data_IF_009134933464
#
_entry.id   IF_009134933464
#
_cell.length_a   1.000
_cell.length_b   1.000
_cell.length_c   1.000
_cell.angle_alpha   90.00
_cell.angle_beta   90.00
_cell.angle_gamma   90.00
#
_symmetry.space_group_name_H-M   'P 1'
#
loop_
_entity.id
_entity.type
_entity.pdbx_description
1 polymer ?
#
# COMPACT_ATOMS: atom_id res chain seq x y z
N UNK A 1 -15.16 -14.16 -6.50
CA UNK A 1 -14.21 -12.74 -5.47
C UNK A 1 -14.18 -11.48 -5.64
N UNK A 2 -14.13 -10.67 -5.34
CA UNK A 2 -13.74 -9.26 -5.94
C UNK A 2 -13.47 -8.35 -4.43
N UNK A 3 -12.27 -7.81 -4.92
CA UNK A 3 -11.25 -7.36 -3.84
C UNK A 3 -10.84 -6.27 -4.16
N UNK A 4 -11.58 -5.28 -3.76
CA UNK A 4 -11.54 -4.04 -3.74
C UNK A 4 -10.15 -3.10 -3.03
N UNK A 5 -10.01 -2.30 -3.47
CA UNK A 5 -9.07 -1.13 -2.40
C UNK A 5 -9.64 -0.45 -1.45
N UNK A 6 -9.62 -1.21 -0.10
CA UNK A 6 -10.41 0.02 1.11
C UNK A 6 -9.35 0.03 2.00
N UNK A 7 -9.05 0.96 2.23
CA UNK A 7 -7.16 1.27 2.83
C UNK A 7 -7.82 1.59 3.93
N UNK A 8 -8.82 2.88 4.25
CA UNK A 8 -9.64 3.99 5.24
C UNK A 8 -10.52 4.13 4.77
N UNK A 9 -10.89 5.78 5.74
CA UNK A 9 -12.75 5.86 5.46
C UNK A 9 -12.93 7.43 4.60
N UNK A 10 -11.13 7.99 4.13
CA UNK A 10 -11.19 8.82 3.29
C UNK A 10 -11.10 7.93 1.49
N UNK A 11 -11.59 9.04 0.42
CA UNK A 11 -12.21 8.68 -0.83
C UNK A 11 -10.64 8.84 -1.63
N UNK A 12 -9.66 9.34 -0.56
CA UNK A 12 -8.20 9.47 -0.84
C UNK A 12 -7.29 7.78 -1.23
N UNK A 13 -7.70 7.08 -0.68
CA UNK A 13 -7.76 5.49 -0.04
C UNK A 13 -7.85 4.71 -0.62
N UNK A 14 -9.24 4.84 -1.33
CA UNK A 14 -10.24 3.61 -1.86
C UNK A 14 -10.25 3.76 -3.13
N UNK A 15 -11.27 2.56 -4.13
CA UNK A 15 -11.81 2.52 -5.49
C UNK A 15 -13.09 3.27 -4.80
N UNK A 16 -13.46 3.69 -6.11
CA UNK A 16 -14.62 4.13 -6.22
C UNK A 16 -15.89 3.30 -5.50
N UNK A 17 -16.65 3.68 -4.63
CA UNK A 17 -17.77 2.65 -4.59
C UNK A 17 -18.94 2.57 -5.78
N UNK A 18 -18.94 3.27 -6.49
CA UNK A 18 -19.75 2.49 -7.55
C UNK A 18 -19.31 2.11 -8.70
N UNK A 19 -17.81 1.87 -8.88
CA UNK A 19 -16.85 1.42 -9.57
C UNK A 19 -16.96 -0.06 -9.17
N UNK A 20 -16.94 -0.63 -7.59
CA UNK A 20 -17.06 -1.72 -7.05
C UNK A 20 -18.64 -2.41 -7.70
N UNK A 21 -19.25 -1.42 -7.05
CA UNK A 21 -21.19 -1.59 -6.76
C UNK A 21 -20.98 -2.62 -8.73
N UNK A 22 -20.30 -1.58 -9.85
CA UNK A 22 -20.43 -1.76 -11.08
C UNK A 22 -20.16 -3.02 -11.19
N UNK A 23 -19.01 -3.52 -10.97
CA UNK A 23 -18.40 -4.59 -11.88
C UNK A 23 -18.86 -6.18 -10.53
N UNK A 24 -19.52 -5.30 -9.33
CA UNK A 24 -19.78 -6.99 -8.79
C UNK A 24 -21.12 -7.37 -9.31
N UNK A 25 -22.54 -6.07 -9.19
CA UNK A 25 -23.42 -6.22 -10.21
C UNK A 25 -24.00 -6.97 -11.72
N UNK A 26 -22.33 -6.87 -12.70
CA UNK A 26 -22.19 -7.06 -13.68
C UNK A 26 -22.02 -8.66 -13.46
N UNK A 27 -20.73 -9.02 -12.42
CA UNK A 27 -20.71 -10.70 -12.38
C UNK A 27 -22.12 -10.95 -11.65
N UNK A 28 -22.80 -10.64 -10.94
CA UNK A 28 -24.22 -11.22 -10.34
C UNK A 28 -25.07 -11.37 -11.85
N UNK A 29 -25.08 -10.58 -12.65
CA UNK A 29 -26.04 -10.82 -13.71
C UNK A 29 -25.58 -11.77 -14.69
N UNK A 30 -24.17 -12.22 -14.52
CA UNK A 30 -23.92 -13.46 -15.06
C UNK A 30 -23.86 -14.50 -14.25
N UNK A 31 -24.53 -14.80 -13.76
CA UNK A 31 -25.18 -15.57 -12.82
C UNK A 31 -24.19 -15.98 -11.69
N UNK A 32 -22.85 -15.68 -11.19
CA UNK A 32 -21.69 -15.44 -10.51
C UNK A 32 -22.41 -15.66 -9.10
N UNK A 33 -21.75 -16.25 -8.06
CA UNK A 33 -21.88 -15.90 -7.06
C UNK A 33 -20.95 -14.97 -6.34
N UNK A 34 -20.59 -13.52 -6.31
CA UNK A 34 -20.35 -12.66 -5.89
C UNK A 34 -20.07 -12.49 -4.20
N UNK A 35 -18.68 -12.92 -3.80
CA UNK A 35 -18.17 -12.03 -2.52
C UNK A 35 -17.61 -11.14 -2.68
N UNK A 36 -17.36 -10.24 -1.44
CA UNK A 36 -16.59 -8.88 -1.86
C UNK A 36 -15.98 -9.40 -0.26
N UNK A 37 -14.85 -8.59 -0.39
CA UNK A 37 -14.05 -8.32 1.06
C UNK A 37 -12.72 -7.63 0.74
N UNK A 38 -12.26 -6.99 1.74
CA UNK A 38 -11.08 -5.87 2.07
C UNK A 38 -10.50 -6.05 3.65
N UNK A 39 -9.28 -5.99 3.81
CA UNK A 39 -8.81 -6.12 4.78
C UNK A 39 -8.00 -4.66 5.16
N UNK A 40 -8.75 -3.46 5.83
CA UNK A 40 -8.50 -2.30 5.80
C UNK A 40 -7.00 -1.85 6.06
N UNK A 41 -6.54 -0.90 6.34
CA UNK A 41 -5.00 -0.81 6.90
C UNK A 41 -5.08 -1.29 9.04
N UNK A 42 -3.72 -1.35 9.03
CA UNK A 42 -3.90 -2.04 10.52
C UNK A 42 -4.73 -1.52 11.49
N UNK A 43 -4.76 0.19 11.62
CA UNK A 43 -5.36 0.51 12.55
C UNK A 43 -6.63 1.61 12.23
N UNK A 44 -7.13 0.52 11.58
CA UNK A 44 -8.70 1.12 10.75
C UNK A 44 -9.55 0.00 11.17
N UNK A 45 -10.88 -0.37 11.89
CA UNK A 45 -11.34 -0.90 12.28
C UNK A 45 -12.09 -1.07 10.98
N UNK A 46 -12.49 -2.65 11.02
CA UNK A 46 -12.83 -3.41 9.24
C UNK A 46 -14.43 -2.54 9.48
N UNK A 47 -15.18 -3.04 10.44
CA UNK A 47 -16.55 -2.29 10.48
C UNK A 47 -16.87 -0.72 10.21
N UNK A 48 -16.04 0.58 10.28
CA UNK A 48 -16.08 1.78 10.07
C UNK A 48 -15.38 1.88 8.77
N UNK A 49 -14.44 1.41 8.84
CA UNK A 49 -14.68 1.28 6.94
C UNK A 49 -15.16 0.59 6.00
N UNK A 50 -15.53 -0.55 6.26
CA UNK A 50 -16.65 -0.90 5.63
C UNK A 50 -18.30 -0.17 5.50
N UNK A 51 -18.35 0.27 6.55
CA UNK A 51 -20.10 1.67 6.61
C UNK A 51 -19.31 2.94 6.03
N UNK A 52 -18.58 3.67 6.22
CA UNK A 52 -18.42 4.54 5.89
C UNK A 52 -17.65 4.29 4.11
N UNK A 53 -17.75 3.53 3.45
CA UNK A 53 -17.26 3.08 1.96
C UNK A 53 -18.62 2.74 1.47
N UNK A 54 -19.91 2.25 1.91
CA UNK A 54 -20.91 1.77 1.63
C UNK A 54 -21.04 0.63 1.36
N UNK A 55 -20.16 -0.20 1.77
CA UNK A 55 -20.42 -1.41 1.38
C UNK A 55 -21.21 -2.79 1.45
N UNK A 56 -21.63 -2.42 2.57
CA UNK A 56 -22.98 -3.26 2.88
C UNK A 56 -23.79 -3.23 1.81
N UNK A 57 -24.60 -2.25 1.53
CA UNK A 57 -25.71 -1.31 0.65
C UNK A 57 -25.22 -1.79 -0.50
N UNK A 58 -23.95 -1.63 -1.35
CA UNK A 58 -23.78 -1.88 -2.68
C UNK A 58 -23.82 -3.01 -2.78
N UNK A 59 -23.15 -3.99 -1.49
CA UNK A 59 -23.59 -5.50 -1.72
C UNK A 59 -24.53 -5.85 -2.17
N UNK A 60 -25.86 -5.54 -1.36
CA UNK A 60 -26.97 -5.90 -1.49
C UNK A 60 -27.34 -5.50 -2.49
N UNK A 61 -27.55 -3.99 -3.00
CA UNK A 61 -27.84 -4.04 -4.19
C UNK A 61 -27.05 -4.36 -5.54
N UNK A 62 -25.97 -5.12 -5.75
CA UNK A 62 -25.16 -5.76 -6.27
C UNK A 62 -25.75 -7.71 -6.47
N UNK A 63 -26.68 -7.87 -5.31
CA UNK A 63 -27.13 -9.30 -5.28
C UNK A 63 -25.35 -10.36 -4.64
N UNK A 64 -24.48 -9.61 -3.83
CA UNK A 64 -23.27 -9.83 -3.47
C UNK A 64 -23.13 -10.14 -2.29
N UNK A 65 -22.74 -10.72 -1.58
CA UNK A 65 -22.34 -10.83 -0.15
C UNK A 65 -20.68 -10.28 0.17
N UNK A 66 -20.84 -9.72 1.05
CA UNK A 66 -19.64 -8.96 2.07
C UNK A 66 -19.24 -10.24 3.10
N UNK A 67 -17.81 -10.06 2.83
CA UNK A 67 -17.37 -11.12 3.46
C UNK A 67 -16.13 -10.50 4.26
N UNK A 68 -15.72 -11.03 5.16
CA UNK A 68 -14.72 -10.47 6.48
C UNK A 68 -13.04 -10.66 5.83
N UNK A 69 -11.86 -10.13 5.46
CA UNK A 69 -10.60 -10.84 4.98
C UNK A 69 -9.56 -10.67 6.04
N UNK A 70 -10.25 -9.68 7.59
CA UNK A 70 -9.48 -9.70 8.62
C UNK A 70 -10.02 -10.76 9.56
N UNK A 71 -10.97 -11.09 9.75
CA UNK A 71 -11.25 -12.14 11.06
C UNK A 71 -12.18 -13.42 10.11
N UNK A 72 -11.93 -13.28 8.86
CA UNK A 72 -12.31 -14.71 7.78
C UNK A 72 -11.48 -15.92 8.05
N UNK A 73 -11.87 -17.14 7.28
CA UNK A 73 -10.88 -18.23 7.68
C UNK A 73 -9.38 -17.84 7.00
N UNK A 74 -8.28 -18.33 7.18
CA UNK A 74 -7.59 -18.18 6.51
C UNK A 74 -6.79 -19.66 6.68
N UNK A 75 -6.06 -19.93 5.18
CA UNK A 75 -5.45 -21.50 5.19
C UNK A 75 -4.13 -21.08 4.36
N UNK A 76 -2.92 -21.55 4.90
CA UNK A 76 -1.51 -21.25 4.89
C UNK A 76 -1.13 -22.44 3.77
N UNK A 77 -0.43 -21.57 2.41
CA UNK A 77 -0.63 -21.99 1.04
C UNK A 77 0.99 -22.02 0.94
N UNK A 78 1.82 -23.07 -0.15
CA UNK A 78 2.78 -22.48 -0.71
C UNK A 78 2.89 -21.93 -1.49
N UNK A 79 4.21 -21.41 -1.56
CA UNK A 79 4.27 -20.00 -2.99
C UNK A 79 4.78 -21.24 -4.17
N UNK A 80 4.07 -21.48 -5.02
CA UNK A 80 4.64 -22.17 -6.42
C UNK A 80 6.60 -22.00 -6.81
N UNK A 81 6.90 -22.89 -6.90
CA UNK A 81 8.10 -22.55 -7.53
C UNK A 81 8.96 -22.03 -6.61
N UNK A 82 9.06 -21.79 -5.08
CA UNK A 82 9.42 -21.46 -4.17
C UNK A 82 9.52 -19.59 -4.60
N UNK A 83 9.80 -19.18 -3.35
CA UNK A 83 9.59 -17.52 -3.76
C UNK A 83 10.53 -16.74 -2.39
N UNK A 84 10.85 -15.66 -2.09
CA UNK A 84 11.37 -15.02 -0.81
C UNK A 84 10.37 -16.11 0.51
N UNK A 85 9.17 -15.77 0.76
CA UNK A 85 8.43 -16.66 1.42
C UNK A 85 8.16 -17.59 0.80
N UNK A 86 8.57 -19.23 1.78
CA UNK A 86 7.72 -20.38 1.27
C UNK A 86 6.51 -21.06 1.17
N UNK A 87 5.85 -20.06 2.27
CA UNK A 87 4.04 -20.56 2.28
C UNK A 87 4.11 -18.86 2.74
N UNK A 88 2.51 -18.63 2.66
CA UNK A 88 1.80 -17.69 2.93
C UNK A 88 0.38 -18.03 3.95
N UNK A 89 -0.12 -17.45 4.48
CA UNK A 89 -1.56 -17.45 5.48
C UNK A 89 -1.84 -16.23 4.40
N UNK A 90 -3.45 -16.76 3.43
CA UNK A 90 -4.05 -16.23 2.75
C UNK A 90 -5.59 -16.53 3.20
N UNK A 91 -6.62 -15.34 3.15
CA UNK A 91 -8.13 -15.53 3.29
C UNK A 91 -8.23 -16.95 2.25
N UNK A 92 -9.08 -18.32 2.79
CA UNK A 92 -10.04 -19.35 2.37
C UNK A 92 -10.52 -18.87 1.56
N UNK A 93 -11.77 -17.91 1.28
CA UNK A 93 -12.17 -17.36 0.44
C UNK A 93 -11.52 -17.15 -1.33
N UNK A 94 -10.40 -16.47 -1.03
CA UNK A 94 -10.00 -16.11 -2.34
C UNK A 94 -9.12 -17.66 -2.56
N UNK A 95 -9.09 -18.96 -1.73
CA UNK A 95 -7.82 -19.49 -2.40
C UNK A 95 -9.17 -20.40 -3.01
N UNK A 96 -10.30 -20.68 -2.30
CA UNK A 96 -11.53 -21.42 -2.52
C UNK A 96 -12.39 -20.55 -4.17
N UNK A 97 -12.03 -19.47 -4.42
CA UNK A 97 -13.35 -19.05 -5.61
C UNK A 97 -11.88 -19.30 -6.77
N UNK A 98 -12.94 -19.40 -7.95
CA UNK A 98 -13.09 -19.60 -8.94
C UNK A 98 -12.07 -18.52 -9.97
N UNK A 99 -12.39 -17.23 -9.78
CA UNK A 99 -12.16 -16.04 -9.89
C UNK A 99 -11.68 -14.93 -9.10
N UNK A 100 -10.39 -13.93 -8.69
CA UNK A 100 -10.16 -13.57 -7.79
C UNK A 100 -10.31 -11.88 -8.69
N UNK A 101 -10.91 -10.97 -8.43
CA UNK A 101 -11.11 -9.35 -9.20
C UNK A 101 -10.09 -8.99 -8.16
N UNK A 102 -8.85 -8.69 -8.70
CA UNK A 102 -8.36 -7.72 -8.12
C UNK A 102 -9.23 -6.18 -8.42
N UNK A 103 -9.64 -5.55 -7.46
CA UNK A 103 -10.46 -3.92 -7.60
C UNK A 103 -9.38 -2.96 -7.23
N UNK A 104 -8.16 -2.51 -7.89
CA UNK A 104 -7.35 -1.35 -7.14
C UNK A 104 -7.36 0.05 -7.59
N UNK A 105 -7.33 0.60 -6.78
CA UNK A 105 -7.34 2.51 -7.27
C UNK A 105 -6.00 2.70 -8.08
N UNK A 106 -6.22 3.21 -8.82
CA UNK A 106 -4.64 3.98 -9.38
C UNK A 106 -4.35 5.06 -8.50
N UNK A 107 -3.36 5.05 -7.49
CA UNK A 107 -2.42 5.36 -6.00
C UNK A 107 -1.29 5.48 -6.33
N UNK A 108 -0.45 5.95 -5.85
CA UNK A 108 1.17 6.28 -5.40
C UNK A 108 1.58 5.68 -4.45
N UNK A 109 2.31 5.57 -3.57
CA UNK A 109 2.69 5.22 -2.14
C UNK A 109 3.94 5.32 -2.54
N UNK A 110 4.62 5.39 -1.10
CA UNK A 110 6.06 5.96 -0.73
C UNK A 110 7.53 4.68 -1.03
N UNK A 111 6.72 3.77 -0.66
CA UNK A 111 7.58 2.56 -0.31
C UNK A 111 8.12 1.95 -2.18
N UNK A 112 6.21 1.56 -2.57
CA UNK A 112 6.62 0.84 -3.87
C UNK A 112 6.24 1.48 -4.51
N UNK A 113 6.80 2.73 -4.71
CA UNK A 113 6.09 4.08 -6.23
C UNK A 113 4.05 3.71 -6.48
N UNK A 114 3.70 2.45 -6.46
CA UNK A 114 2.56 2.42 -6.64
C UNK A 114 1.81 1.40 -5.86
N UNK A 115 0.50 1.38 -6.07
CA UNK A 115 -0.26 0.17 -5.03
C UNK A 115 -0.87 -0.73 -6.15
N UNK A 116 -1.49 -0.08 -7.49
CA UNK A 116 -2.05 -1.39 -8.46
C UNK A 116 -2.67 -2.14 -8.06
N UNK A 117 -2.69 -2.86 -8.89
CA UNK A 117 -3.40 -4.70 -9.01
C UNK A 117 -2.36 -5.65 -8.47
N UNK A 118 -1.25 -5.51 -8.70
CA UNK A 118 -0.06 -6.81 -8.04
C UNK A 118 -0.15 -6.37 -6.47
N UNK A 119 -0.18 -5.21 -6.14
CA UNK A 119 0.10 -4.86 -4.97
C UNK A 119 -1.11 -4.80 -3.54
N UNK A 120 -2.66 -4.18 -4.37
CA UNK A 120 -3.83 -4.86 -3.82
C UNK A 120 -4.32 -6.27 -3.27
N UNK A 121 -3.72 -7.24 -3.86
CA UNK A 121 -3.72 -8.29 -3.54
C UNK A 121 -3.40 -8.46 -1.84
N UNK A 122 -2.24 -7.48 -1.37
CA UNK A 122 -1.87 -7.89 -0.46
C UNK A 122 -3.00 -7.86 0.70
N UNK A 123 -4.31 -7.25 0.29
CA UNK A 123 -5.75 -7.37 1.57
C UNK A 123 -6.10 -9.20 1.39
N UNK A 124 -5.79 -9.89 0.40
CA UNK A 124 -6.19 -11.13 1.01
C UNK A 124 -5.25 -11.49 1.83
N UNK A 125 -4.17 -11.31 2.85
CA UNK A 125 -3.40 -12.04 3.18
C UNK A 125 -3.81 -12.07 4.81
N UNK A 126 -3.29 -12.91 5.92
CA UNK A 126 -3.74 -12.89 7.50
C UNK A 126 -3.24 -11.51 7.94
N UNK A 127 -3.76 -10.77 8.46
CA UNK A 127 -3.68 -9.34 9.39
C UNK A 127 -1.98 -9.43 10.07
N UNK A 128 -1.85 -10.89 9.96
CA UNK A 128 -0.63 -10.61 10.77
C UNK A 128 0.55 -10.74 9.73
N UNK A 129 0.66 -11.64 8.58
CA UNK A 129 1.36 -11.26 7.20
C UNK A 129 1.23 -9.43 7.05
N UNK A 130 0.65 -8.38 6.79
CA UNK A 130 0.36 -7.53 6.45
C UNK A 130 1.70 -6.83 7.08
N UNK A 131 2.49 -7.05 7.82
CA UNK A 131 3.78 -6.35 8.61
C UNK A 131 4.46 -6.77 8.38
N UNK A 132 4.70 -8.65 7.95
CA UNK A 132 5.75 -9.51 7.79
C UNK A 132 6.29 -9.12 6.47
N UNK A 133 5.28 -8.89 5.70
CA UNK A 133 6.40 -8.34 3.99
C UNK A 133 7.11 -6.83 4.25
N UNK A 134 6.42 -6.52 5.21
CA UNK A 134 7.50 -5.24 5.17
C UNK A 134 8.54 -4.96 6.05
N UNK A 135 8.42 -6.13 6.65
CA UNK A 135 9.93 -6.07 7.62
C UNK A 135 10.56 -7.19 6.41
N UNK A 136 10.09 -8.07 6.04
CA UNK A 136 10.88 -8.72 4.97
C UNK A 136 11.66 -7.82 3.92
N UNK A 137 11.01 -8.87 2.45
CA UNK A 137 10.90 -8.10 1.45
C UNK A 137 9.62 -7.65 0.73
N UNK A 138 9.00 -6.42 0.74
CA UNK A 138 7.31 -6.10 0.36
C UNK A 138 7.76 -6.19 -1.27
N UNK A 139 8.32 -6.08 -2.10
CA UNK A 139 8.49 -5.98 -3.41
C UNK A 139 8.35 -7.83 -3.62
N UNK A 140 8.98 -8.23 -3.22
CA UNK A 140 9.74 -10.18 -3.65
C UNK A 140 7.81 -10.98 -3.06
N UNK A 141 7.38 -10.04 -1.67
CA UNK A 141 6.59 -10.99 -0.85
C UNK A 141 5.14 -10.28 -1.92
N UNK A 142 5.43 -9.42 -2.30
CA UNK A 142 3.85 -8.90 -3.64
C UNK A 142 4.03 -10.05 -4.77
N UNK A 143 4.93 -10.31 -5.45
CA UNK A 143 5.37 -11.77 -6.27
C UNK A 143 4.79 -12.89 -6.16
N UNK A 144 5.00 -13.55 -4.34
CA UNK A 144 5.35 -14.85 -3.78
C UNK A 144 3.34 -14.98 -3.88
N UNK A 145 2.92 -13.80 -3.64
CA UNK A 145 1.44 -13.89 -3.20
C UNK A 145 0.56 -14.02 -4.48
N UNK A 146 1.19 -12.86 -5.58
CA UNK A 146 0.63 -12.98 -7.18
C UNK A 146 0.67 -14.56 -7.59
N UNK A 147 1.92 -15.53 -7.46
CA UNK A 147 2.28 -16.72 -7.82
C UNK A 147 1.22 -17.87 -7.20
N UNK A 148 0.66 -17.58 -6.11
CA UNK A 148 -0.44 -18.25 -5.55
C UNK A 148 -1.91 -17.97 -6.37
N UNK A 149 -1.97 -16.73 -6.40
CA UNK A 149 -3.52 -16.78 -7.15
C UNK A 149 -3.72 -16.39 -8.59
N UNK A 150 -3.85 -17.68 -9.35
CA UNK A 150 -3.54 -17.91 -10.68
C UNK A 150 -4.74 -17.22 -11.73
N UNK A 151 -5.76 -17.75 -11.18
CA UNK A 151 -7.31 -17.15 -12.06
C UNK A 151 -7.51 -16.08 -11.35
N UNK A 152 -7.09 -14.87 -12.10
CA UNK A 152 -7.55 -13.51 -11.63
C UNK A 152 -7.72 -12.26 -12.55
N UNK A 153 -8.52 -11.65 -12.57
CA UNK A 153 -8.77 -10.39 -13.35
C UNK A 153 -8.19 -9.15 -12.56
N UNK A 154 -7.46 -8.59 -13.05
CA UNK A 154 -6.93 -6.77 -12.62
C UNK A 154 -7.82 -5.86 -13.42
N UNK A 155 -8.45 -5.36 -12.49
CA UNK A 155 -9.24 -3.69 -12.82
C UNK A 155 -9.10 -2.93 -12.11
N UNK A 156 -8.03 -1.26 -12.99
CA UNK A 156 -7.64 -0.57 -11.93
C UNK A 156 -8.70 0.54 -12.48
N UNK A 157 -9.41 0.86 -11.24
CA UNK A 157 -10.18 2.30 -11.37
C UNK A 157 -9.24 3.64 -10.89
N UNK A 158 -9.14 3.58 -12.25
CA UNK A 158 -8.92 5.30 -12.67
C UNK A 158 -9.38 6.29 -12.83
N UNK A 159 -10.56 6.15 -12.47
CA UNK A 159 -11.75 7.73 -12.38
C UNK A 159 -10.80 8.92 -11.26
N UNK A 160 -10.38 8.10 -10.45
CA UNK A 160 -9.53 9.36 -9.85
C UNK A 160 -7.99 8.44 -9.65
N UNK A 161 -7.06 9.26 -10.67
CA UNK A 161 -5.43 9.09 -9.66
C UNK A 161 -5.38 9.86 -8.42
N UNK A 162 -4.70 9.00 -7.82
CA UNK A 162 -4.65 9.51 -6.22
C UNK A 162 -3.63 9.39 -5.57
N UNK A 163 -2.78 10.69 -5.77
CA UNK A 163 -1.40 10.66 -5.50
C UNK A 163 -1.09 11.19 -3.68
N UNK A 164 -0.83 10.32 -3.25
CA UNK A 164 -0.39 10.21 -1.90
C UNK A 164 0.64 11.21 -1.50
N UNK A 165 1.69 11.69 -2.14
CA UNK A 165 2.04 12.17 -1.53
C UNK A 165 2.69 13.55 -1.49
N UNK A 166 1.49 14.13 -2.81
CA UNK A 166 1.00 15.65 -2.57
C UNK A 166 -0.82 15.44 -1.67
N UNK A 167 -0.95 14.26 -1.82
CA UNK A 167 -2.28 14.30 -1.46
C UNK A 167 -4.08 14.81 -1.95
N UNK A 168 -3.16 14.46 -2.94
CA UNK A 168 -4.21 15.14 -4.60
C UNK A 168 -5.08 14.23 -5.38
N UNK A 169 -5.70 14.39 -5.47
CA UNK A 169 -6.47 13.73 -6.55
C UNK A 169 -6.96 13.86 -7.83
N UNK A 170 -6.50 13.63 -9.18
CA UNK A 170 -6.76 13.84 -10.41
C UNK A 170 -7.70 13.30 -10.74
N UNK A 171 -8.73 13.94 -11.41
CA UNK A 171 -10.09 13.46 -12.14
C UNK A 171 -9.53 13.21 -13.57
N UNK A 172 -8.95 11.64 -13.46
CA UNK A 172 -8.26 11.11 -14.58
C UNK A 172 -9.75 10.09 -15.60
N UNK A 173 -10.51 9.61 -15.16
CA UNK A 173 -11.53 9.07 -15.93
C UNK A 173 -11.50 8.05 -16.46
N UNK A 174 -10.70 6.93 -16.60
CA UNK A 174 -10.14 5.40 -17.51
C UNK A 174 -10.75 4.17 -16.07
N UNK A 175 -10.80 3.39 -16.80
CA UNK A 175 -10.86 2.35 -16.13
C UNK A 175 -9.65 1.00 -16.92
N UNK A 176 -8.88 0.31 -16.17
CA UNK A 176 -8.41 -0.42 -16.88
C UNK A 176 -7.94 -1.46 -16.23
N UNK A 177 -8.25 -2.60 -17.62
CA UNK A 177 -8.45 -4.06 -16.95
C UNK A 177 -7.80 -5.18 -17.96
N UNK A 178 -7.32 -5.91 -16.91
CA UNK A 178 -6.54 -7.47 -17.56
C UNK A 178 -6.38 -8.84 -17.26
N UNK A 179 -5.94 -9.05 -17.77
CA UNK A 179 -5.99 -10.91 -17.22
C UNK A 179 -4.66 -11.14 -16.72
N UNK A 180 -3.52 -10.34 -17.57
CA UNK A 180 -2.01 -9.85 -17.27
C UNK A 180 -2.08 -8.79 -16.56
N UNK A 181 -1.74 -9.28 -15.01
CA UNK A 181 -1.68 -7.81 -13.98
C UNK A 181 -0.63 -7.06 -14.03
N UNK A 182 0.44 -7.63 -14.74
CA UNK A 182 2.00 -6.93 -14.88
C UNK A 182 1.31 -6.05 -16.03
N UNK A 183 0.75 -6.25 -17.11
CA UNK A 183 0.49 -5.10 -17.99
C UNK A 183 -0.48 -4.65 -17.67
N UNK A 184 -1.45 -4.68 -16.92
CA UNK A 184 -2.47 -3.60 -16.01
C UNK A 184 -1.60 -2.61 -15.65
N UNK A 185 -0.82 -2.98 -14.25
CA UNK A 185 0.47 -2.38 -13.52
C UNK A 185 0.86 -1.59 -14.59
N UNK A 186 1.72 -2.08 -15.57
CA UNK A 186 2.69 -1.14 -16.44
C UNK A 186 2.00 -0.42 -17.11
N UNK A 187 0.98 -0.44 -17.63
CA UNK A 187 0.33 0.53 -18.35
C UNK A 187 -0.33 1.96 -17.52
N UNK A 188 -0.83 1.51 -16.36
CA UNK A 188 -1.43 2.35 -15.76
C UNK A 188 -0.03 3.25 -14.73
N UNK A 189 0.78 2.42 -14.99
CA UNK A 189 2.43 3.25 -13.92
C UNK A 189 3.05 4.21 -15.36
N UNK A 190 2.31 3.95 -16.24
CA UNK A 190 2.85 4.85 -17.28
C UNK A 190 2.14 5.95 -17.45
N UNK A 191 0.79 5.89 -17.21
CA UNK A 191 0.29 6.79 -17.55
C UNK A 191 0.26 7.69 -16.20
N UNK A 192 0.23 7.30 -15.23
CA UNK A 192 0.90 7.62 -13.93
C UNK A 192 2.30 9.06 -14.15
N UNK A 193 2.61 8.75 -15.23
CA UNK A 193 4.03 9.36 -15.37
C UNK A 193 5.56 8.66 -14.71
N UNK A 194 5.36 7.03 -14.49
CA UNK A 194 6.61 6.58 -13.96
C UNK A 194 7.23 5.57 -14.86
N UNK A 195 8.34 4.82 -14.77
CA UNK A 195 9.13 4.06 -15.80
C UNK A 195 8.61 2.85 -15.02
N UNK A 196 7.47 1.59 -15.61
CA UNK A 196 7.38 0.87 -15.47
C UNK A 196 8.69 -0.44 -14.55
N UNK A 197 9.94 -0.25 -15.83
CA UNK A 197 10.80 -0.63 -15.55
C UNK A 197 11.66 -0.42 -13.67
N UNK A 198 10.97 0.56 -13.34
CA UNK A 198 12.08 1.10 -11.94
C UNK A 198 10.74 0.95 -10.83
N UNK A 199 9.68 0.21 -10.86
CA UNK A 199 9.01 -0.50 -10.26
C UNK A 199 9.28 -1.89 -9.82
N UNK A 200 9.90 -2.19 -8.49
CA UNK A 200 10.48 -3.60 -8.28
C UNK A 200 9.55 -4.29 -8.47
N UNK A 201 8.42 -4.31 -7.72
CA UNK A 201 7.72 -5.58 -7.76
C UNK A 201 6.82 -5.77 -9.18
N UNK A 202 6.54 -5.22 -9.95
CA UNK A 202 6.28 -4.93 -11.79
C UNK A 202 7.08 -5.79 -12.22
N UNK A 203 8.72 -5.37 -12.13
CA UNK A 203 9.45 -6.36 -13.05
C UNK A 203 9.59 -7.56 -12.08
N UNK A 204 9.91 -7.54 -11.01
CA UNK A 204 9.83 -8.85 -10.30
C UNK A 204 9.06 -9.78 -10.88
N UNK A 205 7.82 -9.06 -11.39
CA UNK A 205 6.81 -10.28 -11.69
C UNK A 205 6.67 -10.78 -12.58
N UNK A 206 7.49 -10.02 -13.87
CA UNK A 206 7.74 -9.98 -14.82
C UNK A 206 8.53 -10.93 -14.90
N UNK A 207 9.56 -11.09 -14.41
CA UNK A 207 10.76 -11.88 -13.99
C UNK A 207 10.22 -13.48 -13.34
N UNK A 208 9.14 -13.22 -12.86
CA UNK A 208 8.33 -14.22 -12.26
C UNK A 208 7.61 -15.40 -13.30
N UNK A 209 7.44 -14.62 -14.58
CA UNK A 209 6.29 -15.05 -15.08
C UNK A 209 4.99 -15.06 -15.36
N UNK A 210 4.47 -13.60 -14.16
CA UNK A 210 3.32 -13.59 -14.18
C UNK A 210 2.34 -12.45 -15.07
N UNK A 211 3.23 -12.07 -15.69
CA UNK A 211 3.01 -11.12 -17.32
C UNK A 211 3.88 -10.69 -17.94
N UNK A 212 3.23 -9.47 -18.76
CA UNK A 212 3.99 -9.12 -19.69
C UNK A 212 4.07 -7.75 -18.92
N UNK A 213 5.51 -6.84 -18.60
CA UNK A 213 5.76 -5.27 -18.11
C UNK A 213 6.07 -4.56 -19.76
N UNK A 214 7.07 -5.18 -20.80
CA UNK A 214 7.50 -4.48 -22.14
C UNK A 214 6.21 -3.84 -23.15
N UNK A 215 5.61 -2.13 -22.67
CA UNK A 215 4.63 -1.56 -23.38
C UNK A 215 4.32 -2.49 -24.68
N UNK A 216 5.28 -2.37 -25.51
CA UNK A 216 5.37 -2.72 -26.70
C UNK A 216 5.00 -3.73 -26.98
N UNK A 217 4.88 -4.77 -26.35
CA UNK A 217 4.04 -5.85 -25.92
C UNK A 217 2.92 -6.47 -25.62
N UNK A 218 2.17 -5.44 -25.30
CA UNK A 218 0.61 -5.35 -24.65
C UNK A 218 -0.03 -4.41 -25.79
N UNK A 219 -1.17 -5.10 -26.02
CA UNK A 219 -2.44 -5.12 -26.78
C UNK A 219 -3.04 -4.23 -26.02
N UNK A 220 -3.31 -2.92 -26.42
CA UNK A 220 -4.41 -2.05 -25.75
C UNK A 220 -5.43 -1.94 -26.29
N UNK A 221 -6.47 -2.49 -26.30
CA UNK A 221 -7.89 -1.84 -26.38
C UNK A 221 -8.47 -0.50 -26.16
N UNK A 222 -9.32 -0.19 -26.81
CA UNK A 222 -10.10 1.23 -26.53
C UNK A 222 -9.50 2.65 -26.30
N UNK A 223 -8.80 3.16 -24.94
CA UNK A 223 -7.92 4.29 -25.18
C UNK A 223 -6.47 4.46 -25.32
N UNK A 224 -5.97 5.30 -25.79
CA UNK A 224 -4.91 5.48 -26.27
C UNK A 224 -4.28 5.71 -25.15
N UNK A 225 -2.92 4.97 -24.92
CA UNK A 225 -1.97 5.38 -23.28
C UNK A 225 -1.24 6.69 -23.87
N UNK A 226 -1.09 7.04 -24.81
CA UNK A 226 -0.16 7.81 -25.58
C UNK A 226 -1.12 9.34 -25.00
N UNK A 227 -2.31 9.48 -25.05
CA UNK A 227 -3.59 10.05 -24.86
C UNK A 227 -3.26 10.39 -23.55
N UNK A 228 -2.55 9.68 -22.33
CA UNK A 228 -3.41 9.95 -21.09
C UNK A 228 -1.57 10.00 -20.25
N UNK A 229 -0.36 9.74 -21.21
CA UNK A 229 0.71 9.70 -20.36
C UNK A 229 1.22 10.92 -20.06
N UNK A 230 1.44 11.38 -19.30
CA UNK A 230 2.11 12.84 -18.98
C UNK A 230 0.80 14.38 -18.49
N UNK A 231 -0.44 13.61 -18.69
CA UNK A 231 -1.32 14.29 -18.46
C UNK A 231 -1.67 15.05 -16.87
N UNK A 232 -1.07 13.99 -15.85
CA UNK A 232 -1.13 14.31 -14.62
C UNK A 232 0.26 14.18 -13.50
N UNK A 233 0.44 14.86 -13.48
CA UNK A 233 2.12 14.77 -12.67
C UNK A 233 1.95 14.33 -11.15
N UNK A 234 2.17 13.08 -11.08
CA UNK A 234 2.42 12.49 -9.73
C UNK A 234 3.85 12.73 -9.49
N UNK A 235 3.62 12.78 -8.09
CA UNK A 235 5.29 13.11 -7.14
C UNK A 235 5.73 11.95 -6.99
N UNK A 236 6.64 12.47 -6.92
CA UNK A 236 8.04 11.03 -6.29
C UNK A 236 7.92 10.79 -5.32
N UNK A 237 7.87 9.07 -5.03
CA UNK A 237 7.90 8.58 -3.98
C UNK A 237 8.41 9.52 -3.46
N UNK A 238 8.25 9.83 -1.69
CA UNK A 238 9.26 9.95 -0.48
C UNK A 238 9.54 8.79 0.24
N UNK A 239 10.72 7.77 -0.09
CA UNK A 239 10.82 6.78 0.24
C UNK A 239 11.46 7.09 2.20
N UNK A 240 11.16 7.01 2.74
CA UNK A 240 11.95 7.00 3.92
C UNK A 240 13.41 6.19 4.18
N UNK A 241 14.00 5.47 3.57
CA UNK A 241 15.15 4.71 3.43
C UNK A 241 15.64 5.31 2.64
N UNK A 242 15.45 5.54 1.11
CA UNK A 242 16.33 6.70 0.23
C UNK A 242 16.87 8.03 0.90
N UNK A 243 15.88 8.61 1.44
CA UNK A 243 15.87 10.30 1.90
C UNK A 243 16.89 9.81 3.64
N UNK A 244 16.83 9.25 4.26
CA UNK A 244 18.16 8.74 5.23
C UNK A 244 18.89 8.10 4.93
N UNK A 245 19.15 7.35 3.68
CA UNK A 245 20.74 6.93 3.24
C UNK A 245 21.73 8.11 2.36
N UNK A 246 20.78 9.53 2.02
CA UNK A 246 21.54 10.42 1.71
C UNK A 246 22.30 11.03 3.09
N UNK A 247 21.73 11.27 4.02
CA UNK A 247 22.60 11.47 5.34
C UNK A 247 23.76 10.96 5.46
N UNK A 248 24.27 9.78 4.68
CA UNK A 248 25.17 8.65 4.85
C UNK A 248 25.44 8.28 6.19
N UNK A 249 24.21 7.90 7.00
CA UNK A 249 24.30 7.29 8.12
C UNK A 249 24.21 8.07 9.50
N UNK A 250 23.98 9.41 8.98
CA UNK A 250 23.59 10.13 10.26
C UNK A 250 22.48 10.10 10.94
N UNK A 251 21.33 9.88 9.75
CA UNK A 251 20.34 8.85 10.29
C UNK A 251 20.15 7.87 10.27
N UNK A 252 19.38 6.64 11.12
CA UNK A 252 19.45 5.08 11.00
C UNK A 252 17.40 5.04 11.52
N UNK A 253 17.05 4.50 10.41
CA UNK A 253 15.80 3.51 10.47
C UNK A 253 15.94 2.26 11.18
N UNK A 254 15.55 1.72 12.06
CA UNK A 254 15.75 0.59 12.71
C UNK A 254 13.93 0.05 12.87
N UNK A 255 13.65 -0.75 12.22
CA UNK A 255 12.39 -1.35 12.01
C UNK A 255 12.04 -2.57 12.51
N UNK A 256 10.87 -2.83 13.43
CA UNK A 256 10.54 -4.25 13.52
C UNK A 256 8.97 -4.39 13.34
N UNK A 257 9.23 -4.74 12.24
CA UNK A 257 7.80 -4.89 11.75
C UNK A 257 6.85 -4.02 11.98
N UNK A 258 7.37 -2.67 10.91
CA UNK A 258 6.01 -1.50 10.90
C UNK A 258 4.82 -1.84 10.19
N UNK A 259 3.84 -0.93 9.86
CA UNK A 259 2.73 -1.23 8.89
C UNK A 259 2.96 0.05 7.59
N UNK A 260 2.42 -0.31 6.40
CA UNK A 260 2.87 1.03 5.30
C UNK A 260 2.64 1.97 5.65
N UNK A 261 1.11 2.61 6.24
CA UNK A 261 1.14 4.03 6.37
C UNK A 261 1.81 4.41 7.79
N UNK A 262 2.60 4.48 8.54
CA UNK A 262 3.74 4.70 9.78
C UNK A 262 4.61 4.92 8.55
N UNK A 263 5.39 4.03 8.01
CA UNK A 263 6.20 4.39 6.42
C UNK A 263 6.14 5.38 5.54
N UNK A 264 4.67 5.22 5.25
CA UNK A 264 4.69 6.66 4.35
C UNK A 264 4.48 7.50 5.01
N UNK A 265 3.97 8.05 6.07
CA UNK A 265 3.76 9.05 7.04
C UNK A 265 5.29 9.32 7.97
N UNK A 266 5.99 8.55 7.79
CA UNK A 266 7.71 8.75 8.72
C UNK A 266 8.33 9.26 6.59
N UNK A 267 7.73 8.65 5.78
CA UNK A 267 8.60 9.30 4.28
C UNK A 267 8.36 10.23 4.14
N UNK A 268 7.12 10.98 4.39
CA UNK A 268 6.01 12.35 4.23
C UNK A 268 7.14 13.60 5.44
N UNK A 269 6.92 13.20 7.06
CA UNK A 269 7.68 13.85 7.52
C UNK A 269 9.30 14.20 7.33
N UNK A 270 9.91 13.26 6.57
CA UNK A 270 11.69 13.29 6.55
C UNK A 270 11.62 13.97 5.10
N UNK A 271 10.90 13.87 3.85
CA UNK A 271 10.86 15.24 3.37
C UNK A 271 10.42 16.63 3.27
N UNK A 272 9.50 16.74 4.42
CA UNK A 272 9.27 18.30 5.05
C UNK A 272 10.46 18.99 5.67
N UNK A 273 11.70 18.36 6.02
CA UNK A 273 12.79 18.96 6.31
C UNK A 273 14.08 18.43 5.85
N UNK A 274 13.53 17.74 3.91
CA UNK A 274 15.11 17.07 3.64
C UNK A 274 16.18 17.68 3.11
N UNK A 275 16.06 19.22 3.15
CA UNK A 275 17.51 20.20 3.58
C UNK A 275 17.95 20.40 4.35
N UNK A 276 17.19 19.89 5.42
CA UNK A 276 17.93 19.61 7.09
C UNK A 276 18.83 18.24 7.53
N UNK A 277 18.27 16.85 6.58
CA UNK A 277 18.51 15.88 7.45
C UNK A 277 20.24 15.48 7.55
N UNK A 278 20.82 16.27 6.23
CA UNK A 278 22.38 16.47 6.85
C UNK A 278 22.89 17.20 7.82
N UNK A 279 21.97 17.90 8.71
CA UNK A 279 22.39 18.56 9.72
C UNK A 279 22.56 17.59 10.84
N UNK A 280 22.08 16.22 10.98
CA UNK A 280 22.06 15.55 12.36
C UNK A 280 22.80 14.77 12.04
N UNK A 281 23.20 14.21 13.53
CA UNK A 281 24.61 13.41 13.70
C UNK A 281 23.91 12.32 14.64
N UNK A 282 23.75 11.44 14.52
CA UNK A 282 23.12 9.87 15.13
C UNK A 282 22.21 9.81 15.50
N UNK A 283 21.29 10.15 15.08
CA UNK A 283 19.53 10.09 15.32
C UNK A 283 18.99 8.38 15.02
N UNK A 284 18.50 7.85 15.61
CA UNK A 284 18.12 7.08 15.33
C UNK A 284 16.15 7.02 15.40
N UNK A 285 15.67 6.87 14.60
CA UNK A 285 14.35 6.36 14.34
C UNK A 285 13.88 5.18 14.41
N UNK A 286 13.04 4.88 15.58
CA UNK A 286 12.34 3.37 15.47
C UNK A 286 11.12 3.28 15.07
N UNK A 287 10.74 2.52 14.15
CA UNK A 287 9.63 2.10 13.62
C UNK A 287 9.12 0.95 13.60
N UNK A 288 7.59 0.47 14.17
CA UNK A 288 6.87 -1.10 14.72
C UNK A 288 6.72 -1.65 15.67
N UNK A 289 6.17 -2.41 16.17
CA UNK A 289 5.67 -2.77 17.49
C UNK A 289 7.11 -3.96 18.29
N UNK A 290 7.51 -4.47 17.27
CA UNK A 290 9.16 -5.44 17.53
C UNK A 290 10.27 -4.55 17.62
N UNK A 291 10.32 -3.08 16.94
CA UNK A 291 11.65 -2.30 17.55
C UNK A 291 11.88 -2.44 18.68
N UNK A 292 13.44 -2.85 19.18
CA UNK A 292 13.63 -2.17 20.37
C UNK A 292 14.82 -1.01 20.74
N UNK A 293 14.39 -0.23 21.58
CA UNK A 293 15.58 0.92 21.91
C UNK A 293 16.78 -0.10 22.23
N UNK A 294 18.00 0.54 21.61
CA UNK A 294 19.21 0.17 22.15
C UNK A 294 19.86 1.19 23.60
N UNK A 295 20.24 0.87 24.40
CA UNK A 295 20.75 1.46 25.70
C UNK A 295 21.51 2.27 25.26
N UNK A 296 22.70 2.57 24.55
CA UNK A 296 23.87 3.50 24.37
C UNK A 296 23.32 4.72 23.51
N UNK A 297 21.55 5.20 22.86
CA UNK A 297 21.85 5.95 21.47
C UNK A 297 20.88 7.26 22.46
N UNK A 298 21.75 8.39 22.09
CA UNK A 298 21.44 9.36 22.81
C UNK A 298 20.37 10.78 22.41
N UNK A 299 19.94 10.36 20.96
CA UNK A 299 19.73 10.65 20.00
C UNK A 299 18.17 9.96 19.29
N UNK A 300 17.44 9.46 19.99
CA UNK A 300 16.42 8.59 19.88
C UNK A 300 14.50 8.93 19.67
N UNK A 301 14.23 8.41 18.71
CA UNK A 301 12.40 8.52 18.14
C UNK A 301 11.85 7.44 18.02
N UNK A 302 10.53 7.66 18.94
CA UNK A 302 10.09 6.51 18.50
C UNK A 302 8.66 6.95 17.47
N UNK A 303 8.69 6.12 16.48
CA UNK A 303 7.87 6.56 15.83
C UNK A 303 6.65 5.66 15.70
N UNK A 304 5.08 6.27 16.26
CA UNK A 304 3.92 5.57 16.07
C UNK A 304 3.58 4.56 17.64
N UNK A 305 2.24 4.76 17.81
CA UNK A 305 1.36 4.20 18.95
C UNK A 305 2.26 2.72 19.41
N UNK A 306 2.71 1.89 18.59
CA UNK A 306 3.18 0.77 18.90
C UNK A 306 4.70 0.51 19.89
N UNK A 307 4.96 1.84 20.13
CA UNK A 307 6.22 1.91 20.42
C UNK A 307 6.12 2.88 22.23
N UNK A 308 4.40 3.24 22.38
CA UNK A 308 4.43 3.82 23.74
C UNK A 308 5.08 3.20 24.79
N UNK A 309 4.92 1.90 24.95
CA UNK A 309 5.76 1.41 26.18
C UNK A 309 7.04 1.41 26.27
N UNK A 310 7.94 2.04 24.77
CA UNK A 310 9.46 2.80 25.24
C UNK A 310 9.14 4.08 25.64
N UNK A 311 7.79 4.73 25.99
CA UNK A 311 8.29 6.36 25.63
C UNK A 311 9.26 6.96 26.91
N UNK A 312 9.27 6.35 27.81
CA UNK A 312 10.37 7.01 28.74
C UNK A 312 12.06 6.96 28.34
N UNK A 313 12.45 5.98 26.62
CA UNK A 313 13.76 5.61 26.67
C UNK A 313 14.08 7.14 25.28
N UNK A 314 13.10 7.76 24.85
CA UNK A 314 13.62 8.23 23.95
C UNK A 314 12.31 9.52 23.35
N UNK A 315 12.42 10.17 22.39
CA UNK A 315 11.35 11.16 22.12
C UNK A 315 10.43 10.43 21.22
N UNK A 316 9.18 10.61 22.43
CA UNK A 316 7.84 9.66 21.23
C UNK A 316 7.12 10.43 20.31
N UNK A 317 7.18 10.05 19.36
CA UNK A 317 6.01 10.93 18.30
C UNK A 317 4.81 9.64 18.33
N UNK A 318 3.41 10.13 18.91
CA UNK A 318 2.25 9.39 19.02
C UNK A 318 1.46 9.44 17.67
N UNK A 319 0.84 8.45 17.18
CA UNK A 319 -0.19 8.72 16.16
C UNK A 319 -0.32 6.55 15.75
N UNK A 320 -1.05 6.69 14.93
CA UNK A 320 -1.34 5.45 14.26
C UNK A 320 -1.88 5.68 12.95
N UNK A 321 -1.24 6.39 12.04
CA UNK A 321 -0.18 6.79 12.10
C UNK A 321 -0.08 8.06 12.95
N UNK A 322 1.58 8.11 13.10
CA UNK A 322 2.03 9.63 13.01
C UNK A 322 1.96 10.66 12.75
N UNK A 323 0.81 11.10 12.40
CA UNK A 323 0.50 12.27 11.15
C UNK A 323 1.01 14.17 11.39
N UNK A 324 1.08 14.68 10.68
CA UNK A 324 2.11 16.18 10.32
C UNK A 324 1.12 17.46 10.57
N UNK A 325 -0.46 16.57 9.92
CA UNK A 325 -1.44 17.70 9.77
C UNK A 325 -2.43 17.30 11.17
N UNK A 326 -2.38 16.12 11.74
CA UNK A 326 -3.49 16.34 13.17
C UNK A 326 -2.37 15.61 13.81
N UNK A 327 -1.64 16.02 14.38
CA UNK A 327 -0.45 15.38 15.32
C UNK A 327 -1.31 15.41 16.81
N UNK A 328 -1.08 13.84 17.36
CA UNK A 328 -1.53 13.39 18.60
C UNK A 328 -1.21 14.55 19.67
N UNK A 329 -1.88 14.42 21.14
CA UNK A 329 -1.03 15.27 21.87
C UNK A 329 0.54 15.47 22.23
N UNK A 330 1.04 15.19 21.33
CA UNK A 330 2.52 14.67 21.55
C UNK A 330 3.05 15.81 20.10
N UNK A 331 4.09 16.28 19.77
CA UNK A 331 4.42 17.00 18.90
C UNK A 331 4.47 16.55 17.76
N UNK A 332 4.52 16.64 16.34
CA UNK A 332 4.63 16.09 15.27
C UNK A 332 6.57 15.66 14.90
N UNK A 333 6.36 14.60 13.87
CA UNK A 333 8.04 14.43 13.34
C UNK A 333 8.67 15.54 13.44
N UNK A 334 8.25 16.70 12.15
CA UNK A 334 9.18 17.84 11.89
C UNK A 334 9.17 18.30 12.86
N UNK A 335 8.74 19.11 13.65
CA UNK A 335 8.64 19.46 15.04
C UNK A 335 9.52 19.30 16.03
N UNK A 336 9.51 17.69 16.45
CA UNK A 336 10.53 17.05 17.05
C UNK A 336 11.97 17.10 16.40
N UNK A 337 11.86 16.82 15.43
CA UNK A 337 12.99 17.34 14.24
C UNK A 337 13.58 18.62 14.55
N UNK A 338 12.85 19.76 13.98
CA UNK A 338 13.46 21.09 14.33
C UNK A 338 14.05 21.31 15.77
N UNK A 339 12.78 20.59 17.06
CA UNK A 339 13.62 21.15 18.15
C UNK A 339 15.05 20.43 18.22
N UNK A 340 15.18 19.38 17.85
CA UNK A 340 16.47 18.93 18.13
C UNK A 340 17.97 19.39 17.13
N UNK A 341 17.67 20.01 16.21
CA UNK A 341 18.19 21.18 15.11
C UNK A 341 18.60 22.13 16.23
N UNK A 342 17.86 22.82 16.90
CA UNK A 342 17.69 23.99 17.55
C UNK A 342 18.25 23.60 19.13
N UNK A 343 17.99 22.48 19.56
CA UNK A 343 18.75 22.47 20.49
C UNK A 343 20.89 22.38 20.52
N UNK A 344 21.21 22.71 19.67
CA UNK A 344 22.72 22.25 18.84
C UNK A 344 23.78 23.89 19.19
N UNK A 345 22.60 24.70 19.22
CA UNK A 345 23.39 26.41 19.67
C UNK A 345 23.55 25.79 21.08
#
# INVERSE_FOLDING_TARGET
MLKPNISDTGALFSTSPSVTWAVAKTFSQYGCKVLIGEDPSIHVKEEIAYTEYGLYELAEQAKARVVSLRYGPHSKVKVPGGGFFSEIQLSSFAIEADLVVSLAAMKSANITTVTLGLKNMKGLVKPSWKRKFHSGNLNQGIVDLNKIIKKRLTIIDATFGKDTSARVCYPVGLLMASRDPVAADAVCTRIMGFDPHKIEHIRFAQEAGLGTLDLENIDIVGERMENWTGKFCFSSPKNPFELVKKTRGKIKIIQGNPCSACLNELGESLALCENQLEDFKDLIILVGPEAKPHLSCRNLILFGNCLKKYKDKGIYVAGCPPTEYEPAKTDSLKEVLSKILDKRE
#
